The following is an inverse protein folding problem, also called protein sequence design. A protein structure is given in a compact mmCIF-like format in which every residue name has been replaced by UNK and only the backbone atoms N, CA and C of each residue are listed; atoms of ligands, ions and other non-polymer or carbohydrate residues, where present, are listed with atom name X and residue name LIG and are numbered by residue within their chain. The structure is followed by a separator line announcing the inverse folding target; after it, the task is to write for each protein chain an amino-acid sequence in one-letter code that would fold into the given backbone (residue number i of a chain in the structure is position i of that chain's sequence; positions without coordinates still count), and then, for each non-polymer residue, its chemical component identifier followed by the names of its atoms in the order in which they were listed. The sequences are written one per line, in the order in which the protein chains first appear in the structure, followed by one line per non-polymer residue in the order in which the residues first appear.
data_IF_896427423132
#
_entry.id   IF_896427423132
#
_cell.length_a   1.000
_cell.length_b   1.000
_cell.length_c   1.000
_cell.angle_alpha   90.00
_cell.angle_beta   90.00
_cell.angle_gamma   90.00
#
_symmetry.space_group_name_H-M   'P 1'
#
loop_
_entity.id
_entity.type
_entity.pdbx_description
1 polymer ?
#
# COMPACT_ATOMS: atom_id res chain seq x y z
N UNK A 1 -47.05 0.09 -9.64
CA UNK A 1 -47.96 1.11 -8.72
C UNK A 1 -47.36 2.08 -9.27
N UNK A 2 -46.60 2.88 -9.66
CA UNK A 2 -45.92 4.45 -9.89
C UNK A 2 -47.03 4.62 -11.16
N UNK A 3 -46.89 3.75 -12.47
CA UNK A 3 -47.89 3.94 -13.47
C UNK A 3 -49.34 4.13 -13.38
N UNK A 4 -49.96 3.04 -12.06
CA UNK A 4 -50.77 3.18 -11.79
C UNK A 4 -51.42 4.46 -11.13
N UNK A 5 -50.73 4.91 -10.21
CA UNK A 5 -50.93 5.79 -9.43
C UNK A 5 -51.32 7.57 -10.61
N UNK A 6 -49.93 7.15 -11.87
CA UNK A 6 -49.75 8.18 -12.59
C UNK A 6 -51.27 8.55 -13.25
N UNK A 7 -51.73 7.37 -13.46
CA UNK A 7 -53.24 6.89 -14.42
C UNK A 7 -54.27 7.59 -13.67
N UNK A 8 -54.09 7.57 -12.19
CA UNK A 8 -55.12 7.78 -10.71
C UNK A 8 -55.47 9.16 -11.25
N UNK A 9 -54.31 9.78 -10.91
CA UNK A 9 -53.47 11.19 -10.68
C UNK A 9 -53.93 12.06 -11.98
N UNK A 10 -53.74 11.81 -12.94
CA UNK A 10 -53.92 11.91 -14.82
C UNK A 10 -54.49 13.56 -14.64
N UNK A 11 -55.68 13.71 -14.35
CA UNK A 11 -56.67 14.83 -14.08
C UNK A 11 -56.72 15.44 -12.88
N UNK A 12 -55.82 15.27 -11.92
CA UNK A 12 -56.25 15.86 -10.53
C UNK A 12 -54.93 17.10 -10.89
N UNK A 13 -54.37 17.46 -11.74
CA UNK A 13 -52.76 18.19 -11.80
C UNK A 13 -52.85 18.72 -12.97
N UNK A 14 -54.31 19.63 -13.30
CA UNK A 14 -54.59 19.84 -15.00
C UNK A 14 -53.74 21.32 -15.28
N UNK A 15 -53.03 21.95 -13.92
CA UNK A 15 -52.25 23.40 -14.31
C UNK A 15 -50.90 23.58 -14.62
N UNK A 16 -50.52 21.94 -14.39
CA UNK A 16 -48.52 21.89 -14.59
C UNK A 16 -48.32 21.21 -15.93
N UNK A 17 -47.43 21.74 -16.72
CA UNK A 17 -46.78 20.72 -17.73
C UNK A 17 -46.23 19.73 -17.52
N UNK A 18 -46.63 18.48 -18.30
CA UNK A 18 -46.30 17.21 -18.38
C UNK A 18 -44.76 17.04 -17.58
N UNK A 19 -44.04 17.78 -17.57
CA UNK A 19 -42.39 17.38 -17.02
C UNK A 19 -42.67 17.93 -15.67
N UNK A 20 -43.21 19.22 -15.25
CA UNK A 20 -43.32 18.76 -13.41
C UNK A 20 -44.26 18.53 -13.26
N UNK A 21 -45.55 17.47 -13.66
CA UNK A 21 -46.49 17.06 -13.32
C UNK A 21 -45.41 15.21 -12.83
N UNK A 22 -44.37 15.08 -13.76
CA UNK A 22 -43.82 13.54 -13.33
C UNK A 22 -42.65 13.70 -12.40
N UNK A 23 -41.98 15.31 -12.35
CA UNK A 23 -41.19 15.52 -11.15
C UNK A 23 -42.06 15.33 -9.83
N UNK A 24 -43.36 16.27 -9.64
CA UNK A 24 -43.50 16.29 -8.54
C UNK A 24 -44.36 14.50 -7.87
N UNK A 25 -45.04 14.00 -8.86
CA UNK A 25 -45.45 12.71 -8.84
C UNK A 25 -44.16 11.93 -8.64
N UNK A 26 -42.78 11.79 -8.95
CA UNK A 26 -41.56 11.63 -8.90
C UNK A 26 -41.59 11.92 -6.89
N UNK A 27 -41.05 12.82 -6.55
CA UNK A 27 -41.36 13.65 -5.48
C UNK A 27 -42.09 13.12 -4.43
N UNK A 28 -43.41 13.04 -4.77
CA UNK A 28 -44.70 12.66 -4.03
C UNK A 28 -44.46 11.13 -3.50
N UNK A 29 -44.09 10.63 -4.74
CA UNK A 29 -43.73 8.79 -4.63
C UNK A 29 -42.95 8.72 -3.54
N UNK A 30 -41.38 9.53 -4.23
CA UNK A 30 -40.50 9.04 -3.00
C UNK A 30 -40.46 9.59 -1.44
N UNK A 31 -41.15 10.66 -0.90
CA UNK A 31 -41.84 10.63 0.20
C UNK A 31 -42.99 9.76 0.45
N UNK A 32 -43.91 8.97 0.26
CA UNK A 32 -44.65 8.15 0.50
C UNK A 32 -43.56 6.84 0.91
N UNK A 33 -42.97 6.27 0.18
CA UNK A 33 -41.70 5.28 0.28
C UNK A 33 -41.34 5.67 1.42
N UNK A 34 -40.61 7.16 1.69
CA UNK A 34 -39.82 7.27 2.75
C UNK A 34 -40.56 7.30 4.30
N UNK A 35 -42.08 7.62 4.45
CA UNK A 35 -42.88 7.67 5.24
C UNK A 35 -43.30 5.98 5.43
N UNK A 36 -43.35 5.17 5.09
CA UNK A 36 -43.63 4.03 4.78
C UNK A 36 -42.55 2.89 5.59
N UNK A 37 -41.07 3.44 4.60
CA UNK A 37 -40.17 2.65 5.62
C UNK A 37 -39.55 2.87 7.03
N UNK A 38 -40.04 4.54 7.02
CA UNK A 38 -39.61 4.79 8.25
C UNK A 38 -40.86 4.53 9.95
N UNK A 39 -41.67 4.60 9.28
CA UNK A 39 -42.99 4.15 9.60
C UNK A 39 -42.58 2.53 10.67
N UNK A 40 -42.53 1.68 9.24
CA UNK A 40 -42.32 -0.14 9.92
C UNK A 40 -40.91 -0.18 10.36
N UNK A 41 -39.86 0.64 10.03
CA UNK A 41 -38.66 0.71 11.47
C UNK A 41 -39.22 0.74 12.80
N UNK A 42 -39.53 2.35 12.67
CA UNK A 42 -39.69 2.45 14.08
C UNK A 42 -41.23 2.11 14.62
N UNK A 43 -41.86 1.64 14.29
CA UNK A 43 -43.40 0.57 14.95
C UNK A 43 -43.50 -0.92 15.00
N UNK A 44 -42.47 -1.30 14.07
CA UNK A 44 -42.69 -2.93 13.64
C UNK A 44 -41.08 -3.53 13.76
N UNK A 45 -39.96 -2.92 13.77
CA UNK A 45 -38.77 -3.06 13.56
C UNK A 45 -38.41 -3.61 12.74
N UNK A 46 -39.40 -3.56 11.47
CA UNK A 46 -38.74 -4.55 10.12
C UNK A 46 -38.64 -3.21 9.06
N UNK A 47 -37.18 -3.96 8.72
CA UNK A 47 -36.36 -2.81 7.38
C UNK A 47 -36.48 -3.38 6.24
N UNK A 48 -36.39 -2.50 5.14
CA UNK A 48 -36.70 -2.73 3.61
C UNK A 48 -36.85 -4.20 3.13
N UNK A 49 -35.54 -5.15 3.37
CA UNK A 49 -35.22 -6.31 2.54
C UNK A 49 -35.56 -7.17 4.00
N UNK A 50 -36.47 -6.78 4.78
CA UNK A 50 -36.47 -8.08 5.84
C UNK A 50 -35.91 -8.37 6.92
N UNK A 51 -34.63 -7.65 7.52
CA UNK A 51 -34.14 -7.64 8.32
C UNK A 51 -34.12 -7.38 9.55
N UNK A 52 -33.58 -7.77 10.75
CA UNK A 52 -34.22 -6.89 11.92
C UNK A 52 -33.06 -5.94 12.10
N UNK A 53 -33.51 -5.11 13.21
CA UNK A 53 -32.12 -4.08 13.26
C UNK A 53 -31.06 -4.40 13.48
N UNK A 54 -30.69 -5.23 13.93
CA UNK A 54 -29.03 -5.69 14.18
C UNK A 54 -28.50 -6.54 13.26
N UNK A 55 -29.18 -6.82 12.38
CA UNK A 55 -28.90 -7.89 11.16
C UNK A 55 -27.82 -7.34 10.23
N UNK A 56 -26.82 -7.98 9.92
CA UNK A 56 -25.57 -7.79 9.11
C UNK A 56 -26.18 -9.27 7.54
N UNK A 57 -25.97 -8.02 6.83
CA UNK A 57 -25.87 -9.11 5.15
C UNK A 57 -25.11 -10.23 5.38
N UNK A 58 -25.52 -11.35 4.35
CA UNK A 58 -24.41 -12.13 4.46
C UNK A 58 -23.41 -11.75 3.73
N UNK A 59 -22.65 -12.46 4.73
CA UNK A 59 -21.28 -11.94 4.30
C UNK A 59 -20.22 -13.59 3.93
N UNK A 60 -19.25 -12.89 2.87
CA UNK A 60 -18.24 -13.54 2.40
C UNK A 60 -16.61 -13.18 2.25
N UNK A 61 -15.71 -14.07 2.28
CA UNK A 61 -14.58 -13.21 2.07
C UNK A 61 -13.16 -14.47 1.33
N UNK A 62 -13.04 -14.02 0.08
CA UNK A 62 -12.03 -14.73 -0.56
C UNK A 62 -10.60 -14.16 -0.43
N UNK A 63 -9.60 -14.85 -1.14
CA UNK A 63 -8.15 -14.22 -0.88
C UNK A 63 -7.93 -14.53 -2.30
N UNK A 64 -6.33 -14.63 -2.91
CA UNK A 64 -5.81 -14.99 -3.96
C UNK A 64 -6.58 -14.71 -5.24
N UNK A 65 -7.97 -14.00 -5.42
CA UNK A 65 -8.34 -14.09 -6.41
C UNK A 65 -7.50 -13.57 -7.58
N UNK A 66 -6.76 -12.93 -7.71
CA UNK A 66 -6.15 -12.28 -9.01
C UNK A 66 -4.57 -13.07 -9.09
N UNK A 67 -4.39 -14.13 -9.95
CA UNK A 67 -3.04 -14.49 -9.71
C UNK A 67 -2.02 -14.12 -9.54
N UNK A 68 -1.52 -12.74 -10.52
CA UNK A 68 -0.23 -12.49 -10.71
C UNK A 68 0.00 -10.80 -9.71
N UNK A 69 -0.98 -10.52 -9.27
CA UNK A 69 -0.64 -9.70 -8.38
C UNK A 69 -0.16 -9.65 -6.81
N UNK A 70 0.61 -8.97 -5.74
CA UNK A 70 0.94 -9.27 -5.08
C UNK A 70 0.07 -9.90 -3.62
N UNK A 71 -0.83 -9.62 -3.57
CA UNK A 71 -2.22 -10.08 -3.10
C UNK A 71 -3.19 -9.41 -3.41
N UNK A 72 -4.59 -10.07 -3.12
CA UNK A 72 -5.87 -9.77 -3.51
C UNK A 72 -6.80 -10.70 -2.41
N UNK A 73 -8.06 -10.31 -2.68
CA UNK A 73 -9.27 -10.38 -2.34
C UNK A 73 -10.25 -9.87 -2.29
N UNK A 74 -11.60 -10.26 -2.75
CA UNK A 74 -12.98 -10.64 -2.62
C UNK A 74 -13.76 -10.29 -1.63
N UNK A 75 -14.43 -9.35 -0.72
CA UNK A 75 -15.19 -8.92 0.19
C UNK A 75 -16.70 -9.10 -0.50
N UNK A 76 -17.22 -9.82 0.48
CA UNK A 76 -19.19 -9.51 -0.35
C UNK A 76 -19.80 -8.99 1.01
N UNK A 77 -21.12 -8.02 1.00
CA UNK A 77 -21.84 -7.82 2.32
C UNK A 77 -23.03 -7.69 1.34
N UNK A 78 -23.70 -8.86 1.70
CA UNK A 78 -25.18 -8.76 0.29
C UNK A 78 -24.99 -8.68 -1.04
N UNK A 79 -25.42 -7.31 -1.63
CA UNK A 79 -25.26 -6.94 -3.26
C UNK A 79 -23.69 -6.25 -2.97
N UNK A 80 -23.14 -5.63 -1.92
CA UNK A 80 -21.89 -4.84 -1.88
C UNK A 80 -20.68 -6.08 -1.98
N UNK A 81 -20.05 -5.72 -3.61
CA UNK A 81 -19.14 -6.45 -3.55
C UNK A 81 -17.69 -6.04 -3.96
N UNK A 82 -16.45 -5.70 -2.96
CA UNK A 82 -14.92 -5.13 -3.37
C UNK A 82 -14.15 -5.97 -3.79
N UNK A 83 -13.22 -5.73 -5.14
CA UNK A 83 -12.20 -6.64 -5.12
C UNK A 83 -11.01 -5.66 -4.81
N UNK A 84 -10.17 -6.35 -3.56
CA UNK A 84 -9.06 -5.45 -3.16
C UNK A 84 -8.16 -6.35 -3.96
N UNK A 85 -6.96 -5.45 -4.24
CA UNK A 85 -5.81 -5.43 -4.65
C UNK A 85 -5.05 -4.81 -4.28
N UNK A 86 -3.30 -5.45 -3.71
CA UNK A 86 -2.73 -4.55 -3.05
C UNK A 86 -1.01 -4.91 -4.04
N UNK A 87 -0.53 -3.93 -4.26
CA UNK A 87 1.05 -3.89 -4.89
C UNK A 87 1.99 -3.64 -4.17
N UNK A 88 3.05 -4.39 -3.87
CA UNK A 88 4.37 -3.67 -2.81
C UNK A 88 5.12 -3.39 -4.42
N UNK A 89 6.30 -2.15 -3.45
CA UNK A 89 7.08 -1.60 -4.23
C UNK A 89 8.31 -1.52 -3.47
N UNK A 90 9.73 -0.34 -3.79
CA UNK A 90 10.31 0.06 -3.44
C UNK A 90 9.66 1.29 -2.35
N UNK A 91 10.78 1.79 -1.08
CA UNK A 91 10.15 3.08 -0.65
C UNK A 91 10.15 4.84 -1.45
N UNK A 92 11.34 4.41 -2.53
CA UNK A 92 11.00 5.31 -3.75
C UNK A 92 10.20 5.27 -4.58
N UNK A 93 9.03 4.47 -4.51
CA UNK A 93 7.66 4.69 -5.02
C UNK A 93 7.08 5.43 -4.56
N UNK A 94 7.20 5.72 -2.79
CA UNK A 94 6.12 6.61 -2.01
C UNK A 94 5.86 7.26 -3.01
N UNK A 95 4.29 8.33 -2.74
CA UNK A 95 3.43 9.34 -3.51
C UNK A 95 4.27 10.47 -2.39
N UNK A 96 4.83 11.24 -3.14
CA UNK A 96 5.36 12.72 -3.17
C UNK A 96 4.13 13.35 -2.87
N UNK A 97 4.12 14.16 -2.36
CA UNK A 97 2.84 15.10 -1.77
C UNK A 97 3.45 16.79 -1.92
N UNK A 98 3.19 17.58 -2.36
CA UNK A 98 3.48 18.85 -2.09
C UNK A 98 2.61 20.17 -1.43
N UNK A 99 2.94 20.24 -0.11
CA UNK A 99 1.71 20.30 0.61
C UNK A 99 2.24 21.85 0.93
N UNK A 100 1.80 22.76 1.82
CA UNK A 100 1.82 24.00 2.36
C UNK A 100 2.83 23.85 3.60
N UNK A 101 2.55 22.80 4.04
CA UNK A 101 3.68 22.85 5.32
C UNK A 101 4.93 21.69 4.88
N UNK A 102 5.46 21.76 3.85
CA UNK A 102 6.34 21.36 3.23
C UNK A 102 6.20 20.12 2.44
N UNK A 103 7.45 19.15 1.58
CA UNK A 103 6.90 18.05 0.77
C UNK A 103 6.77 17.27 2.18
N UNK A 104 5.90 16.32 2.02
CA UNK A 104 5.75 14.90 2.39
C UNK A 104 5.31 13.83 1.91
N UNK A 105 5.80 12.41 2.55
CA UNK A 105 5.79 11.09 1.36
C UNK A 105 5.01 10.48 2.05
N UNK A 106 3.78 9.86 1.23
CA UNK A 106 3.51 9.04 1.82
C UNK A 106 3.02 7.49 1.27
N UNK A 107 3.70 6.57 2.18
CA UNK A 107 4.14 5.29 1.98
C UNK A 107 2.89 3.98 1.31
N UNK A 108 1.77 4.80 2.50
CA UNK A 108 0.50 3.33 1.60
C UNK A 108 -0.73 4.45 1.15
N UNK A 109 -0.81 3.85 -0.16
CA UNK A 109 -1.88 5.03 -1.53
C UNK A 109 -3.48 4.43 -1.06
N UNK A 110 -4.53 4.26 -0.84
CA UNK A 110 -5.63 3.70 -1.20
C UNK A 110 -6.27 4.48 -2.33
N UNK A 111 -6.22 3.72 -3.65
CA UNK A 111 -7.07 4.28 -4.52
C UNK A 111 -8.85 3.74 -4.46
N UNK A 112 -9.67 4.15 -4.10
CA UNK A 112 -11.10 3.64 -3.99
C UNK A 112 -11.58 3.86 -5.69
N UNK A 113 -12.22 2.56 -6.39
CA UNK A 113 -13.10 2.56 -7.66
C UNK A 113 -14.30 2.57 -7.42
N UNK A 114 -15.29 3.39 -7.86
CA UNK A 114 -16.51 2.68 -7.77
C UNK A 114 -17.51 3.39 -9.42
N UNK A 115 -17.01 2.13 -9.86
CA UNK A 115 -17.46 2.48 -11.65
C UNK A 115 -18.87 2.21 -11.69
N UNK A 116 -19.94 3.33 -12.85
CA UNK A 116 -20.74 2.91 -12.80
C UNK A 116 -21.78 1.10 -12.91
N UNK A 117 -21.10 0.50 -13.25
CA UNK A 117 -21.81 -0.60 -13.66
C UNK A 117 -21.99 -1.19 -12.27
N UNK A 118 -21.02 -0.70 -10.69
CA UNK A 118 -21.31 -1.00 -9.45
C UNK A 118 -22.36 -0.72 -8.83
N UNK A 119 -23.29 0.06 -9.27
CA UNK A 119 -24.94 0.31 -8.95
C UNK A 119 -25.93 -0.02 -9.98
N UNK A 120 -25.51 -1.10 -11.23
CA UNK A 120 -25.83 -0.30 -12.26
C UNK A 120 -26.55 0.07 -13.72
N UNK A 121 -25.80 1.13 -13.29
CA UNK A 121 -26.15 2.66 -13.61
C UNK A 121 -24.70 2.61 -15.19
N UNK A 122 -25.40 3.43 -16.23
CA UNK A 122 -24.69 3.56 -17.38
C UNK A 122 -24.28 5.09 -16.78
N UNK A 123 -22.98 5.63 -17.37
CA UNK A 123 -21.83 6.77 -16.86
C UNK A 123 -20.63 6.85 -17.66
N UNK A 124 -19.96 8.30 -17.44
CA UNK A 124 -18.82 8.56 -17.48
C UNK A 124 -17.80 7.93 -17.05
N UNK A 125 -16.83 7.19 -17.58
CA UNK A 125 -16.10 6.47 -16.47
C UNK A 125 -14.25 7.65 -16.93
N UNK A 126 -13.71 7.78 -15.77
CA UNK A 126 -12.67 8.90 -16.26
C UNK A 126 -11.64 9.28 -14.75
N UNK A 127 -11.77 10.25 -14.76
CA UNK A 127 -10.84 10.43 -12.79
C UNK A 127 -11.79 10.39 -11.97
N UNK A 128 -11.28 9.84 -10.95
CA UNK A 128 -12.13 9.92 -9.79
C UNK A 128 -12.71 11.09 -9.21
N UNK A 129 -14.37 10.71 -8.71
CA UNK A 129 -14.87 11.57 -8.32
C UNK A 129 -14.57 11.85 -7.12
N UNK A 130 -15.35 13.07 -6.41
CA UNK A 130 -15.34 13.60 -4.78
C UNK A 130 -15.60 12.70 -3.91
N UNK A 131 -16.33 11.62 -3.87
CA UNK A 131 -16.72 10.68 -3.64
C UNK A 131 -16.03 9.70 -3.58
N UNK A 132 -15.38 9.50 -4.42
CA UNK A 132 -13.87 8.06 -4.47
C UNK A 132 -13.23 8.69 -3.91
N UNK A 133 -13.05 10.40 -3.99
CA UNK A 133 -11.74 10.46 -3.25
C UNK A 133 -11.65 10.27 -1.56
N UNK A 134 -13.28 10.93 -1.31
CA UNK A 134 -13.53 11.00 0.06
C UNK A 134 -13.71 9.18 1.03
N UNK A 135 -13.92 8.13 0.32
CA UNK A 135 -14.21 7.23 0.65
C UNK A 135 -12.55 6.17 0.46
N UNK A 136 -12.16 6.67 -0.31
CA UNK A 136 -10.50 6.34 -0.31
C UNK A 136 -9.48 6.33 0.79
N UNK A 137 -10.00 8.17 0.95
CA UNK A 137 -9.74 8.52 2.48
C UNK A 137 -9.75 8.01 3.45
N UNK A 138 -11.40 7.86 3.66
CA UNK A 138 -11.46 7.07 4.93
C UNK A 138 -11.05 5.64 5.44
N UNK A 139 -10.76 4.97 3.93
CA UNK A 139 -10.43 3.20 3.67
C UNK A 139 -8.79 3.39 4.57
N UNK A 140 -8.46 4.61 4.01
CA UNK A 140 -7.26 4.88 4.14
C UNK A 140 -6.71 5.16 5.85
N UNK A 141 -7.28 6.28 6.30
CA UNK A 141 -7.49 6.08 7.81
C UNK A 141 -7.31 4.69 8.46
N UNK A 142 -8.20 4.22 7.81
CA UNK A 142 -8.47 3.25 8.68
C UNK A 142 -7.87 2.14 8.50
N UNK A 143 -6.94 1.46 7.69
CA UNK A 143 -6.05 0.87 7.89
C UNK A 143 -4.53 1.39 8.50
N UNK A 144 -4.07 2.78 7.81
CA UNK A 144 -2.72 3.26 8.42
C UNK A 144 -2.23 2.95 9.98
N UNK A 145 -3.05 3.07 10.70
CA UNK A 145 -2.79 3.04 12.05
C UNK A 145 -2.53 1.33 12.41
N UNK A 146 -2.93 0.42 11.64
CA UNK A 146 -1.78 -0.94 12.22
C UNK A 146 -0.97 -1.32 11.24
N UNK A 147 -0.78 -0.64 10.26
CA UNK A 147 0.29 -0.95 9.27
C UNK A 147 1.69 -1.11 9.86
N UNK A 148 2.48 -2.09 9.36
CA UNK A 148 4.04 -1.91 10.19
C UNK A 148 4.93 -0.77 9.96
N UNK A 149 5.88 -0.60 10.84
CA UNK A 149 6.60 0.21 10.59
C UNK A 149 7.40 0.41 9.32
N UNK A 150 8.73 1.16 9.00
CA UNK A 150 9.25 1.34 7.48
C UNK A 150 10.19 0.57 7.74
N UNK A 151 10.79 0.18 9.73
CA UNK A 151 12.21 -0.45 9.48
C UNK A 151 11.57 -2.06 9.46
N UNK A 152 10.32 -2.58 10.02
CA UNK A 152 9.84 -3.92 9.97
C UNK A 152 9.40 -4.22 8.71
N UNK A 153 8.68 -3.51 7.40
CA UNK A 153 8.36 -3.91 6.41
C UNK A 153 8.50 -2.67 5.48
N UNK A 154 9.84 -2.65 4.58
CA UNK A 154 10.09 -1.67 4.13
C UNK A 154 9.86 -1.60 2.33
N UNK A 155 8.23 -1.20 2.22
CA UNK A 155 7.37 -1.34 1.21
C UNK A 155 6.38 -0.12 1.11
N UNK A 156 6.60 0.60 -0.15
CA UNK A 156 5.77 1.34 -0.37
C UNK A 156 4.31 1.08 -0.76
N UNK A 157 3.43 0.42 -0.31
CA UNK A 157 1.93 -0.15 -0.38
C UNK A 157 1.11 0.39 -1.08
N UNK A 158 0.14 0.20 -2.26
CA UNK A 158 -0.15 0.28 -3.12
C UNK A 158 -1.58 -0.55 -2.97
N UNK A 159 -2.90 -0.03 -2.42
CA UNK A 159 -3.77 -0.40 -2.25
C UNK A 159 -5.19 -0.22 -3.23
N UNK A 160 -5.97 -0.94 -3.97
CA UNK A 160 -6.75 -0.82 -4.96
C UNK A 160 -7.94 -1.25 -4.74
N UNK A 161 -9.17 -0.80 -4.35
CA UNK A 161 -10.35 -1.11 -3.74
C UNK A 161 -11.44 -0.84 -5.02
N UNK A 162 -11.93 -1.94 -5.82
CA UNK A 162 -12.80 -1.49 -6.61
C UNK A 162 -14.42 -2.36 -6.29
N UNK A 163 -15.62 -1.16 -6.06
CA UNK A 163 -16.69 -1.42 -6.55
C UNK A 163 -16.59 -2.49 -7.37
N UNK A 164 -16.95 -3.81 -6.92
CA UNK A 164 -17.83 -4.73 -8.62
C UNK A 164 -19.48 -5.03 -8.15
N UNK A 165 -20.00 -4.58 -6.72
CA UNK A 165 -21.33 -4.56 -6.84
C UNK A 165 -21.48 -3.23 -5.55
N UNK A 166 -22.48 -2.71 -5.09
CA UNK A 166 -22.72 -1.52 -4.52
C UNK A 166 -24.06 -1.57 -3.90
N UNK A 167 -24.86 -1.89 -3.06
CA UNK A 167 -25.46 -1.19 -2.04
C UNK A 167 -25.54 -0.93 -0.89
N UNK A 168 -25.09 0.04 -0.63
CA UNK A 168 -24.65 0.49 0.99
C UNK A 168 -23.67 -0.08 1.45
N UNK A 169 -22.92 1.20 2.01
CA UNK A 169 -21.49 1.23 2.93
C UNK A 169 -20.79 0.55 2.40
N UNK A 170 -20.36 0.76 0.53
CA UNK A 170 -18.94 0.29 0.08
C UNK A 170 -17.48 0.67 0.72
N UNK A 171 -17.56 2.09 1.54
CA UNK A 171 -16.51 2.14 1.79
C UNK A 171 -15.72 1.50 2.58
N UNK A 172 -17.02 1.24 3.69
CA UNK A 172 -16.38 -0.03 5.28
C UNK A 172 -16.25 -1.30 4.17
N UNK A 173 -17.01 -1.38 3.13
CA UNK A 173 -16.70 -3.00 2.32
C UNK A 173 -15.19 -2.68 2.00
N UNK A 174 -14.65 -1.86 1.25
CA UNK A 174 -13.00 -1.59 0.92
C UNK A 174 -12.10 -1.57 2.22
N UNK A 175 -12.83 -0.91 3.03
CA UNK A 175 -11.91 -1.39 4.63
C UNK A 175 -11.42 -2.87 4.51
N UNK A 176 -12.64 -4.14 5.05
CA UNK A 176 -12.80 -5.34 5.02
C UNK A 176 -11.65 -5.73 3.98
N UNK A 177 -11.74 -5.55 2.27
CA UNK A 177 -11.29 -6.18 1.82
C UNK A 177 -9.67 -5.67 1.42
N UNK A 178 -9.96 -4.54 2.14
CA UNK A 178 -8.21 -4.44 1.97
C UNK A 178 -7.18 -5.33 3.06
N UNK A 179 -7.86 -5.58 4.45
CA UNK A 179 -7.40 -5.78 5.36
C UNK A 179 -6.89 -7.10 4.95
N UNK A 180 -8.09 -8.02 3.83
CA UNK A 180 -7.61 -9.31 3.71
C UNK A 180 -6.52 -9.40 2.12
N UNK A 181 -6.46 -8.33 1.56
CA UNK A 181 -6.02 -8.18 0.16
C UNK A 181 -4.25 -8.06 1.09
N UNK A 182 -4.27 -7.32 2.08
CA UNK A 182 -2.92 -6.61 2.79
C UNK A 182 -2.41 -8.14 3.43
N UNK A 183 -3.00 -8.62 4.26
CA UNK A 183 -2.43 -10.36 4.63
C UNK A 183 -2.24 -11.29 3.79
N UNK A 184 -2.99 -11.03 2.65
CA UNK A 184 -2.46 -11.93 1.37
C UNK A 184 -1.40 -11.50 0.42
N UNK A 185 -1.04 -10.42 1.23
CA UNK A 185 0.42 -9.78 0.16
C UNK A 185 1.63 -9.95 1.11
N UNK A 186 1.24 -10.59 2.28
CA UNK A 186 2.27 -10.84 3.32
C UNK A 186 2.48 -9.66 4.24
N UNK A 187 1.62 -8.45 3.87
CA UNK A 187 2.12 -7.79 5.03
C UNK A 187 1.63 -7.65 6.83
N UNK A 188 2.55 -8.16 7.18
CA UNK A 188 2.43 -8.32 8.64
C UNK A 188 1.94 -6.93 9.41
N UNK A 189 0.19 -6.58 9.76
CA UNK A 189 -0.46 -5.82 10.22
C UNK A 189 -0.52 -6.28 11.59
N UNK A 190 -0.46 -5.02 12.50
CA UNK A 190 -0.64 -5.02 13.68
C UNK A 190 -1.95 -5.56 14.49
N UNK A 191 -3.00 -5.61 13.63
CA UNK A 191 -4.23 -5.99 13.95
C UNK A 191 -5.11 -6.54 12.63
N UNK A 192 -5.81 -7.03 12.50
CA UNK A 192 -7.16 -7.02 11.70
C UNK A 192 -8.10 -5.65 11.53
N UNK A 193 -8.46 -5.35 10.55
CA UNK A 193 -9.47 -3.94 10.85
C UNK A 193 -10.57 -4.33 9.84
N UNK A 194 -12.07 -4.14 10.25
CA UNK A 194 -13.21 -3.87 9.86
C UNK A 194 -14.16 -2.85 9.75
N UNK A 195 -14.88 -2.60 9.06
CA UNK A 195 -15.66 -1.81 8.95
C UNK A 195 -16.96 -2.13 8.31
N UNK A 196 -18.32 -1.08 9.35
CA UNK A 196 -19.62 -1.11 9.06
C UNK A 196 -20.26 0.17 9.45
N UNK A 197 -21.34 0.29 8.35
CA UNK A 197 -22.13 1.15 8.54
C UNK A 197 -23.73 1.05 9.26
N UNK A 198 -23.39 2.30 10.24
CA UNK A 198 -24.82 2.40 10.95
C UNK A 198 -26.13 2.98 10.76
N UNK A 199 -27.30 3.05 10.68
CA UNK A 199 -27.98 4.00 10.54
C UNK A 199 -29.35 4.44 11.80
N UNK A 200 -29.17 5.88 11.38
CA UNK A 200 -30.62 6.44 12.47
C UNK A 200 -31.83 6.33 11.68
N UNK A 201 -32.67 5.75 12.47
CA UNK A 201 -34.73 6.85 12.18
C UNK A 201 -35.19 7.04 13.44
N UNK A 202 -35.38 8.17 13.05
CA UNK A 202 -36.12 9.10 14.44
C UNK A 202 -37.65 9.44 14.28
N UNK A 203 -38.26 9.41 15.05
CA UNK A 203 -39.25 10.28 14.85
C UNK A 203 -40.37 9.29 16.06
N UNK A 204 -42.03 10.29 15.83
CA UNK A 204 -42.98 10.49 16.90
C UNK A 204 -43.58 9.02 16.66
N UNK A 205 -43.88 8.16 17.97
CA UNK A 205 -44.83 6.72 17.88
C UNK A 205 -45.16 7.32 19.40
N UNK A 206 -46.66 7.26 18.79
CA UNK A 206 -47.93 7.38 20.20
C UNK A 206 -46.86 8.31 20.97
N UNK A 207 -46.99 10.09 20.61
CA UNK A 207 -46.44 10.95 21.60
C UNK A 207 -45.11 11.22 22.05
N UNK A 208 -44.53 9.62 21.64
CA UNK A 208 -42.62 10.03 22.23
C UNK A 208 -42.59 9.42 20.76
N UNK A 209 -40.66 10.52 21.09
CA UNK A 209 -40.22 10.50 20.36
C UNK A 209 -38.76 9.13 20.81
N UNK A 210 -38.98 8.63 19.23
CA UNK A 210 -38.15 7.40 19.39
C UNK A 210 -36.83 7.15 18.56
N UNK A 211 -35.76 6.65 18.65
CA UNK A 211 -34.61 6.34 17.97
C UNK A 211 -34.73 4.66 17.59
N UNK A 212 -34.04 4.53 16.68
CA UNK A 212 -33.95 2.97 15.80
C UNK A 212 -32.98 3.00 15.36
N UNK A 213 -31.41 2.58 15.76
CA UNK A 213 -30.55 2.25 15.58
C UNK A 213 -30.47 1.26 14.41
N UNK A 214 -29.54 1.15 12.94
CA UNK A 214 -29.59 0.26 11.92
C UNK A 214 -28.53 -0.57 11.99
N UNK A 215 -28.03 -1.66 11.96
CA UNK A 215 -26.85 -2.37 11.51
C UNK A 215 -26.68 -2.62 10.17
N UNK A 216 -25.80 -2.34 9.15
CA UNK A 216 -25.81 -2.20 8.09
C UNK A 216 -26.39 -2.07 6.82
N UNK A 217 -26.45 -0.73 6.69
CA UNK A 217 -27.57 0.36 6.26
C UNK A 217 -27.37 -0.05 4.21
N UNK A 218 -28.61 -0.43 3.84
CA UNK A 218 -28.44 -0.29 1.94
C UNK A 218 -28.81 1.39 1.92
N UNK A 219 -28.19 1.47 0.46
CA UNK A 219 -28.42 2.69 0.32
C UNK A 219 -29.66 3.59 0.37
N UNK A 220 -30.76 2.85 0.11
CA UNK A 220 -31.96 3.79 0.27
C UNK A 220 -32.39 3.57 1.99
N UNK A 221 -31.73 3.00 2.89
CA UNK A 221 -32.02 3.06 4.60
C UNK A 221 -31.11 4.80 4.71
N UNK A 222 -29.76 4.90 4.13
CA UNK A 222 -28.99 5.64 3.84
C UNK A 222 -29.86 7.05 3.72
N UNK A 223 -30.43 7.13 2.55
CA UNK A 223 -31.21 7.83 1.96
C UNK A 223 -32.24 8.08 2.39
N UNK A 224 -33.33 7.39 3.11
CA UNK A 224 -34.25 7.78 4.20
C UNK A 224 -34.40 7.59 5.55
N UNK A 225 -33.02 7.19 6.23
CA UNK A 225 -32.83 7.53 7.30
C UNK A 225 -32.13 8.72 7.95
N UNK A 226 -31.69 9.04 9.02
CA UNK A 226 -30.93 10.39 9.60
C UNK A 226 -29.98 10.92 10.02
N UNK A 227 -29.36 9.73 9.62
CA UNK A 227 -27.64 9.18 10.08
C UNK A 227 -27.31 7.69 9.00
N UNK A 228 -25.71 8.57 8.67
CA UNK A 228 -24.91 7.70 8.06
C UNK A 228 -23.75 7.60 9.27
N UNK A 229 -23.28 6.58 9.69
CA UNK A 229 -22.77 6.66 10.77
C UNK A 229 -21.51 5.47 10.27
N UNK A 230 -20.26 5.70 9.72
CA UNK A 230 -19.18 4.90 9.34
C UNK A 230 -18.10 4.58 10.54
N UNK A 231 -18.06 3.21 11.05
CA UNK A 231 -16.88 3.04 11.74
C UNK A 231 -16.27 1.61 11.38
N UNK A 232 -14.96 2.04 11.74
CA UNK A 232 -13.90 1.13 11.07
C UNK A 232 -12.66 0.88 12.78
N UNK A 233 -12.07 -0.09 12.56
CA UNK A 233 -11.10 -0.31 13.73
C UNK A 233 -11.10 -2.15 13.78
N UNK A 234 -9.98 -2.28 14.98
CA UNK A 234 -9.37 -3.42 15.34
C UNK A 234 -10.51 -3.86 16.26
N UNK A 235 -10.36 -5.20 16.63
CA UNK A 235 -11.16 -5.81 18.03
C UNK A 235 -11.27 -4.80 19.20
N UNK A 236 -10.09 -4.18 19.40
CA UNK A 236 -10.18 -3.12 20.85
C UNK A 236 -10.03 -1.78 20.45
N UNK A 237 -9.35 -1.22 18.93
CA UNK A 237 -9.98 0.16 18.86
C UNK A 237 -10.62 0.76 17.74
N UNK A 238 -11.07 1.77 17.59
CA UNK A 238 -11.84 2.13 16.53
C UNK A 238 -10.50 3.31 15.84
N UNK A 239 -10.26 2.49 14.90
CA UNK A 239 -9.53 3.40 13.49
C UNK A 239 -9.39 4.58 12.99
N UNK A 240 -10.76 4.71 12.42
CA UNK A 240 -11.32 5.22 11.34
C UNK A 240 -13.21 5.72 12.20
N UNK A 241 -13.57 7.13 11.87
CA UNK A 241 -15.16 7.11 11.64
C UNK A 241 -15.56 8.11 10.98
N UNK A 242 -16.56 8.32 10.53
CA UNK A 242 -17.38 9.63 9.98
C UNK A 242 -19.06 8.94 10.17
N UNK A 243 -19.31 10.67 10.73
CA UNK A 243 -20.21 10.81 11.09
C UNK A 243 -21.32 11.71 10.20
N UNK A 244 -22.19 11.17 9.09
CA UNK A 244 -23.13 12.24 8.75
C UNK A 244 -24.25 12.25 9.06
N UNK A 245 -25.11 13.55 9.61
CA UNK A 245 -26.39 13.62 9.78
C UNK A 245 -27.23 14.68 9.67
N UNK A 246 -28.29 14.30 9.53
CA UNK A 246 -29.40 15.11 8.99
C UNK A 246 -30.14 16.16 9.88
N UNK A 247 -29.91 15.71 11.19
CA UNK A 247 -30.68 16.25 12.63
C UNK A 247 -30.03 17.02 12.99
N UNK A 248 -30.35 18.13 13.65
CA UNK A 248 -29.39 19.33 14.08
C UNK A 248 -28.71 18.48 15.45
N UNK A 249 -29.23 17.71 16.00
CA UNK A 249 -28.17 16.79 17.47
C UNK A 249 -28.40 15.47 17.32
N UNK A 250 -27.71 14.27 17.99
CA UNK A 250 -28.19 13.12 18.03
C UNK A 250 -27.35 12.97 19.48
N UNK A 251 -28.48 12.21 20.37
CA UNK A 251 -28.19 12.29 21.90
C UNK A 251 -27.05 11.44 22.14
N UNK A 252 -26.38 11.71 22.74
CA UNK A 252 -25.06 11.18 23.24
C UNK A 252 -25.55 9.64 23.69
N UNK A 253 -26.25 9.52 24.31
CA UNK A 253 -26.87 7.95 24.89
C UNK A 253 -26.98 7.25 23.38
N UNK A 254 -27.98 7.58 22.51
CA UNK A 254 -28.08 7.28 20.86
C UNK A 254 -26.57 6.75 20.23
N UNK A 255 -25.71 7.90 20.36
CA UNK A 255 -24.43 7.61 19.73
C UNK A 255 -23.31 6.38 20.04
N UNK A 256 -24.09 6.27 21.76
CA UNK A 256 -22.77 5.50 22.31
C UNK A 256 -23.72 4.38 22.18
N UNK A 257 -24.98 4.04 21.81
CA UNK A 257 -25.50 2.65 21.64
C UNK A 257 -25.07 2.06 20.05
N UNK A 258 -25.30 2.88 18.99
CA UNK A 258 -24.39 2.85 17.57
C UNK A 258 -23.38 2.42 17.82
N UNK A 259 -22.32 2.64 18.35
CA UNK A 259 -20.70 2.39 18.56
C UNK A 259 -21.02 1.34 19.12
N UNK A 260 -21.77 1.11 20.32
CA UNK A 260 -21.69 -0.52 20.92
C UNK A 260 -22.50 -1.53 19.56
N UNK A 261 -23.28 -1.30 18.93
CA UNK A 261 -23.95 -1.77 18.27
C UNK A 261 -23.34 -2.32 16.41
N UNK A 262 -22.33 -0.99 16.22
CA UNK A 262 -21.21 -0.69 15.56
C UNK A 262 -19.93 -2.31 15.64
N UNK A 263 -19.71 -1.81 17.10
CA UNK A 263 -18.39 -2.70 17.20
C UNK A 263 -18.76 -4.53 17.67
N UNK A 264 -20.15 -4.79 17.71
CA UNK A 264 -20.57 -6.24 17.65
C UNK A 264 -20.88 -6.75 16.12
N UNK A 265 -21.36 -5.82 15.50
CA UNK A 265 -20.48 -6.12 13.83
C UNK A 265 -19.70 -6.06 13.27
N UNK A 266 -18.77 -5.65 13.61
CA UNK A 266 -17.31 -5.44 13.35
C UNK A 266 -16.79 -6.22 13.51
N UNK A 267 -17.01 -7.16 15.43
CA UNK A 267 -16.88 -8.54 15.18
C UNK A 267 -16.89 -9.75 14.61
N UNK A 268 -18.27 -9.64 13.81
CA UNK A 268 -18.67 -10.61 13.25
C UNK A 268 -17.84 -10.28 12.05
N UNK A 269 -17.91 -9.60 11.37
CA UNK A 269 -16.86 -9.14 9.98
C UNK A 269 -15.40 -9.24 10.36
N UNK A 270 -14.56 -9.50 11.94
CA UNK A 270 -13.33 -9.79 11.85
C UNK A 270 -13.22 -11.17 12.35
N UNK A 271 -14.56 -11.90 12.79
CA UNK A 271 -14.33 -13.44 12.67
C UNK A 271 -14.50 -14.02 11.36
N UNK A 272 -15.23 -13.93 10.53
CA UNK A 272 -14.88 -14.20 9.50
C UNK A 272 -13.65 -14.09 8.08
N UNK A 273 -13.09 -12.46 8.55
CA UNK A 273 -11.58 -12.26 8.12
C UNK A 273 -10.66 -13.14 8.83
N UNK A 274 -10.73 -13.52 9.73
CA UNK A 274 -10.03 -14.33 10.64
C UNK A 274 -10.19 -16.04 10.33
N UNK A 275 -11.21 -16.58 10.06
CA UNK A 275 -11.73 -17.80 9.21
C UNK A 275 -10.81 -17.74 7.52
N UNK A 276 -11.18 -16.59 7.08
CA UNK A 276 -10.33 -16.44 5.72
C UNK A 276 -8.50 -16.60 5.95
N UNK A 277 -8.85 -15.86 6.28
CA UNK A 277 -7.23 -15.91 6.56
C UNK A 277 -6.77 -15.26 8.18
N UNK A 278 -5.62 -16.02 8.69
CA UNK A 278 -5.44 -15.84 10.02
C UNK A 278 -4.41 -14.92 10.27
N UNK A 279 -3.54 -15.06 9.80
CA UNK A 279 -2.15 -13.69 9.71
C UNK A 279 -1.95 -13.50 7.99
N UNK A 280 -0.50 -12.47 7.83
CA UNK A 280 -0.16 -12.63 6.61
C UNK A 280 0.38 -13.75 6.08
N UNK A 281 0.14 -13.87 4.89
CA UNK A 281 0.35 -15.00 4.36
C UNK A 281 1.81 -14.91 3.90
N UNK A 282 2.41 -16.13 2.93
CA UNK A 282 3.75 -15.87 2.19
C UNK A 282 3.59 -14.72 1.20
N UNK A 283 4.55 -14.30 0.99
CA UNK A 283 4.41 -12.83 -0.09
C UNK A 283 4.99 -13.52 -1.13
N UNK A 284 3.94 -13.14 -2.17
CA UNK A 284 3.77 -13.47 -3.86
C UNK A 284 5.27 -13.51 -4.30
N UNK A 285 5.86 -14.59 -5.11
CA UNK A 285 6.93 -14.77 -6.11
C UNK A 285 6.96 -13.66 -6.69
N UNK A 286 6.34 -12.85 -7.73
CA UNK A 286 6.14 -11.51 -8.00
C UNK A 286 6.39 -10.60 -7.18
N UNK A 287 6.45 -10.43 -5.97
CA UNK A 287 6.73 -9.17 -5.13
C UNK A 287 8.16 -8.83 -5.09
N UNK A 288 8.84 -7.98 -5.41
CA UNK A 288 10.01 -7.15 -4.79
C UNK A 288 10.31 -8.04 -3.94
N UNK A 289 11.34 -8.47 -3.65
CA UNK A 289 12.48 -8.77 -2.55
C UNK A 289 13.55 -7.78 -2.29
N UNK A 290 13.34 -6.89 -0.97
CA UNK A 290 14.13 -6.14 -0.38
C UNK A 290 14.68 -6.28 0.36
N UNK A 291 16.28 -6.40 0.85
CA UNK A 291 17.19 -6.83 1.44
C UNK A 291 17.95 -5.01 2.10
N UNK A 292 17.46 -5.27 3.56
CA UNK A 292 18.09 -3.64 4.06
C UNK A 292 19.38 -4.18 4.73
N UNK A 293 20.72 -3.30 4.56
CA UNK A 293 21.93 -3.08 5.28
C UNK A 293 21.96 -1.68 5.40
N UNK A 294 23.39 -1.00 5.79
CA UNK A 294 23.83 -0.32 6.47
C UNK A 294 25.33 0.02 5.97
N UNK A 295 25.51 1.47 5.19
CA UNK A 295 26.95 1.61 5.00
C UNK A 295 26.97 2.56 6.02
N UNK A 296 28.50 2.83 6.38
CA UNK A 296 28.96 4.42 6.78
C UNK A 296 28.27 5.62 6.03
N UNK A 297 28.33 6.28 6.55
CA UNK A 297 27.58 7.81 6.21
C UNK A 297 28.48 8.10 5.12
N UNK A 298 30.19 8.21 5.71
CA UNK A 298 31.22 8.58 5.00
C UNK A 298 31.34 7.92 3.50
N UNK A 299 31.04 7.24 3.31
CA UNK A 299 30.71 5.79 2.29
C UNK A 299 29.93 5.96 1.28
N UNK A 300 28.90 6.58 1.63
CA UNK A 300 27.61 6.68 0.44
C UNK A 300 27.93 7.36 -0.82
N UNK A 301 29.09 9.04 -0.42
CA UNK A 301 29.38 9.27 -1.74
C UNK A 301 30.20 8.40 -2.37
N UNK A 302 30.87 7.54 -1.98
CA UNK A 302 32.01 6.38 -3.00
C UNK A 302 31.06 5.13 -3.40
N UNK A 303 29.73 4.73 -3.02
CA UNK A 303 28.67 3.78 -3.33
C UNK A 303 28.08 4.66 -4.75
N UNK A 304 27.31 5.65 -4.32
CA UNK A 304 26.75 6.90 -5.46
C UNK A 304 27.75 6.83 -6.68
N UNK A 305 28.66 7.06 -6.10
CA UNK A 305 29.92 7.49 -7.31
C UNK A 305 29.69 8.89 -8.09
N UNK A 306 30.86 9.85 -9.11
CA UNK A 306 30.61 10.66 -9.54
C UNK A 306 28.54 10.52 -10.36
N UNK A 307 28.65 11.76 -10.43
CA UNK A 307 27.03 11.61 -10.90
C UNK A 307 26.12 10.46 -10.75
N UNK A 308 26.21 9.67 -9.81
CA UNK A 308 25.55 8.32 -9.93
C UNK A 308 25.94 7.16 -10.04
N UNK A 309 27.18 7.28 -11.19
CA UNK A 309 27.53 6.45 -11.84
C UNK A 309 28.20 5.28 -11.37
N UNK A 310 28.58 4.99 -10.45
CA UNK A 310 28.93 3.94 -9.73
C UNK A 310 27.48 2.92 -9.17
N UNK A 311 26.51 3.92 -8.42
CA UNK A 311 25.49 3.22 -8.22
C UNK A 311 24.58 2.52 -9.25
N UNK A 312 24.52 2.97 -10.64
CA UNK A 312 23.64 3.06 -11.88
C UNK A 312 24.55 1.72 -12.29
N UNK A 313 25.63 1.54 -12.52
CA UNK A 313 26.46 0.30 -13.12
C UNK A 313 26.27 -1.04 -12.13
N UNK A 314 26.43 -1.09 -10.74
CA UNK A 314 25.48 -1.87 -9.56
C UNK A 314 24.06 -2.51 -10.07
N UNK A 315 23.54 -1.60 -10.13
CA UNK A 315 21.99 -1.62 -10.91
C UNK A 315 22.10 -2.78 -11.80
N UNK A 316 23.08 -2.30 -13.18
CA UNK A 316 23.07 -2.80 -14.67
C UNK A 316 23.63 -3.71 -14.39
N UNK A 317 24.46 -3.81 -13.89
CA UNK A 317 25.50 -5.28 -13.99
C UNK A 317 24.88 -6.56 -12.98
N UNK A 318 24.01 -6.14 -11.73
CA UNK A 318 23.50 -7.04 -10.56
C UNK A 318 21.64 -7.63 -11.55
N UNK A 319 20.95 -6.33 -12.04
CA UNK A 319 19.79 -6.29 -12.31
C UNK A 319 18.80 -6.01 -10.80
N UNK A 320 19.68 -5.33 -10.02
CA UNK A 320 18.62 -5.11 -8.71
C UNK A 320 18.42 -3.41 -8.72
N UNK A 321 17.86 -2.91 -7.78
CA UNK A 321 17.53 -1.87 -7.77
C UNK A 321 18.18 -1.24 -6.84
N UNK A 322 18.55 0.17 -5.93
CA UNK A 322 19.11 0.35 -5.45
C UNK A 322 18.26 1.80 -4.42
N UNK A 323 18.49 2.29 -3.19
CA UNK A 323 18.08 3.18 -3.07
C UNK A 323 18.69 3.52 -1.70
N UNK A 324 19.13 4.75 -1.88
CA UNK A 324 20.04 4.69 -0.40
C UNK A 324 19.97 6.49 0.46
N UNK A 325 19.58 5.99 1.99
CA UNK A 325 19.22 7.04 2.30
C UNK A 325 20.21 7.87 3.09
N UNK A 326 20.27 9.21 3.32
CA UNK A 326 21.29 10.23 4.30
C UNK A 326 21.72 9.41 5.29
N UNK A 327 21.13 8.54 6.10
CA UNK A 327 21.32 8.06 7.20
C UNK A 327 22.18 6.60 7.03
N UNK A 328 22.32 6.37 6.51
CA UNK A 328 23.51 5.08 5.51
C UNK A 328 22.45 4.15 5.29
N UNK A 329 20.93 3.77 5.72
CA UNK A 329 20.36 2.82 5.14
C UNK A 329 20.01 2.08 3.78
N UNK A 330 20.63 1.19 3.30
CA UNK A 330 20.39 0.87 2.00
C UNK A 330 19.18 -0.21 1.90
N UNK A 331 18.51 0.42 1.14
CA UNK A 331 17.29 -0.97 0.29
C UNK A 331 17.87 -1.19 -1.06
N UNK A 332 18.13 -2.60 -1.06
CA UNK A 332 18.08 -3.46 -2.49
C UNK A 332 17.27 -4.46 -2.65
N UNK A 333 16.61 -4.16 -3.58
CA UNK A 333 15.14 -4.82 -4.65
C UNK A 333 15.63 -5.34 -6.12
N UNK A 334 15.24 -6.71 -5.90
CA UNK A 334 15.17 -7.59 -6.75
C UNK A 334 13.90 -8.60 -6.87
N UNK A 335 13.47 -8.88 -8.59
CA UNK A 335 12.87 -9.86 -8.46
C UNK A 335 13.71 -11.34 -8.33
N UNK A 336 13.24 -12.13 -7.32
CA UNK A 336 14.06 -13.42 -7.10
C UNK A 336 15.16 -13.19 -5.86
N UNK A 337 15.37 -12.65 -5.53
CA UNK A 337 16.48 -12.07 -4.48
C UNK A 337 17.92 -12.35 -4.57
N UNK A 338 18.41 -13.20 -5.96
CA UNK A 338 19.47 -13.65 -5.68
C UNK A 338 20.24 -12.09 -6.25
N UNK A 339 20.20 -11.50 -7.19
CA UNK A 339 20.59 -9.90 -7.62
C UNK A 339 20.62 -9.14 -6.44
N UNK A 340 19.93 -9.02 -5.58
CA UNK A 340 19.80 -7.80 -4.29
C UNK A 340 21.05 -8.66 -3.65
N UNK A 341 21.42 -10.42 -3.24
CA UNK A 341 22.22 -10.65 -2.87
C UNK A 341 23.63 -10.35 -3.55
N UNK A 342 23.70 -10.31 -4.72
CA UNK A 342 25.17 -10.02 -5.26
C UNK A 342 25.55 -8.20 -5.38
N UNK A 343 24.05 -7.45 -5.57
CA UNK A 343 24.24 -6.41 -5.32
C UNK A 343 24.39 -5.45 -3.93
N UNK A 344 24.18 -6.28 -2.94
CA UNK A 344 24.29 -6.27 -1.36
C UNK A 344 26.48 -6.32 -1.02
N UNK A 345 26.76 -7.87 -1.93
CA UNK A 345 27.81 -8.14 -1.80
C UNK A 345 28.80 -6.98 -2.35
N UNK A 346 28.77 -6.46 -3.41
CA UNK A 346 29.55 -5.49 -4.08
C UNK A 346 29.47 -3.95 -3.34
N UNK A 347 28.09 -3.60 -2.51
CA UNK A 347 28.11 -2.22 -1.80
C UNK A 347 28.95 -2.56 -0.33
N UNK A 348 28.89 -3.98 0.10
CA UNK A 348 29.55 -4.11 1.49
C UNK A 348 31.21 -4.44 1.31
N UNK A 349 31.67 -4.06 0.15
CA UNK A 349 32.83 -4.37 -0.28
C UNK A 349 33.22 -2.56 -0.59
N UNK A 350 32.60 -1.89 -0.97
CA UNK A 350 32.83 -0.53 -1.16
C UNK A 350 32.50 0.07 0.25
N UNK A 351 32.01 -0.49 1.20
CA UNK A 351 31.66 0.28 2.16
C UNK A 351 32.60 -0.49 3.24
N UNK A 352 33.41 -1.40 2.89
CA UNK A 352 34.09 -2.32 4.28
C UNK A 352 35.53 -2.44 3.06
N UNK A 353 35.92 -1.93 2.36
CA UNK A 353 37.31 -2.82 1.60
C UNK A 353 37.91 -3.65 2.49
N UNK A 354 38.38 -4.33 1.97
CA UNK A 354 39.44 -5.62 2.34
C UNK A 354 40.44 -5.35 2.48
N UNK A 355 41.19 -4.84 3.28
CA UNK A 355 42.68 -4.55 3.12
C UNK A 355 43.38 -5.57 2.57
N UNK A 356 44.04 -5.62 2.12
CA UNK A 356 44.82 -6.97 1.77
C UNK A 356 46.14 -7.33 2.65
N UNK A 357 45.68 -8.70 3.35
CA UNK A 357 47.30 -8.74 4.12
C UNK A 357 48.39 -9.72 3.68
N UNK A 358 49.14 -9.63 4.34
CA UNK A 358 50.54 -10.46 3.80
C UNK A 358 50.50 -11.37 4.00
N UNK A 359 50.50 -12.41 2.55
CA UNK A 359 50.17 -13.82 2.39
C UNK A 359 48.92 -14.08 1.32
N UNK A 360 48.87 -13.01 1.22
CA UNK A 360 47.27 -13.36 0.08
C UNK A 360 47.72 -13.14 -0.73
N UNK A 361 46.77 -14.22 -1.67
CA UNK A 361 47.27 -14.55 -3.30
C UNK A 361 46.01 -13.69 -4.15
N UNK A 362 45.86 -12.58 -4.95
CA UNK A 362 44.86 -11.97 -6.07
C UNK A 362 44.99 -12.54 -7.05
N UNK A 363 44.64 -12.65 -8.02
CA UNK A 363 44.84 -12.57 -9.62
C UNK A 363 43.78 -10.85 -9.76
N UNK A 364 44.80 -9.94 -9.81
CA UNK A 364 44.41 -8.39 -9.96
C UNK A 364 44.95 -8.18 -11.66
N UNK A 365 44.00 -7.24 -12.23
CA UNK A 365 44.27 -6.55 -13.40
C UNK A 365 45.23 -5.09 -13.49
N UNK A 366 46.10 -5.85 -14.44
CA UNK A 366 46.76 -4.12 -14.19
C UNK A 366 46.32 -3.30 -15.12
N UNK A 367 46.16 -2.38 -14.02
CA UNK A 367 45.59 -0.46 -14.37
C UNK A 367 46.62 0.31 -14.55
N UNK A 368 48.31 0.55 -14.62
CA UNK A 368 48.84 1.37 -14.77
C UNK A 368 50.30 0.35 -14.81
N UNK A 369 51.18 0.70 -15.62
CA UNK A 369 52.13 0.71 -15.46
C UNK A 369 53.04 1.99 -16.05
N UNK A 370 54.24 1.94 -14.75
CA UNK A 370 55.15 3.27 -14.69
C UNK A 370 57.11 2.40 -14.55
N UNK A 371 57.69 3.17 -14.63
CA UNK A 371 59.41 2.39 -14.91
C UNK A 371 59.70 2.40 -13.37
N UNK A 372 59.44 2.04 -12.23
CA UNK A 372 59.59 0.70 -11.46
C UNK A 372 58.80 -0.16 -11.02
N UNK A 373 57.83 -0.34 -11.91
CA UNK A 373 56.71 -1.62 -11.64
C UNK A 373 55.10 -0.95 -12.26
N UNK A 374 54.66 -2.18 -12.15
CA UNK A 374 53.01 -1.92 -12.32
C UNK A 374 51.87 -1.99 -11.26
N UNK A 375 51.07 -0.99 -11.49
CA UNK A 375 49.75 -1.14 -10.22
C UNK A 375 48.65 -2.04 -10.95
N UNK A 376 48.35 -2.78 -9.63
CA UNK A 376 47.58 -4.27 -9.95
C UNK A 376 46.71 -3.79 -8.80
N UNK A 377 45.52 -3.74 -9.87
CA UNK A 377 44.12 -3.39 -8.71
C UNK A 377 43.51 -5.19 -8.36
N UNK A 378 43.85 -5.32 -6.44
CA UNK A 378 43.54 -6.14 -6.49
C UNK A 378 42.20 -6.55 -5.52
N UNK A 379 41.26 -5.44 -5.00
CA UNK A 379 39.69 -5.69 -4.87
C UNK A 379 39.40 -4.22 -5.30
N UNK A 380 37.99 -4.01 -5.36
CA UNK A 380 37.80 -2.69 -5.54
C UNK A 380 37.92 -1.54 -5.16
N UNK A 381 38.48 -0.51 -5.77
CA UNK A 381 39.20 0.65 -4.70
C UNK A 381 40.94 0.61 -4.17
N UNK A 382 41.19 -1.15 -4.35
CA UNK A 382 42.08 -1.38 -3.58
C UNK A 382 43.36 -1.53 -4.57
N UNK A 383 44.63 -0.43 -5.06
CA UNK A 383 45.19 -1.12 -6.26
C UNK A 383 47.18 -1.37 -5.09
N UNK A 384 47.59 -2.39 -5.72
CA UNK A 384 48.77 -3.15 -4.88
C UNK A 384 49.75 -2.55 -5.82
N UNK A 385 51.28 -2.37 -5.60
CA UNK A 385 52.63 -2.21 -6.56
C UNK A 385 53.63 -3.25 -6.08
N UNK A 386 53.56 -3.59 -7.81
CA UNK A 386 54.13 -5.44 -8.14
C UNK A 386 55.29 -4.74 -8.72
N UNK A 387 56.36 -4.43 -7.87
CA UNK A 387 57.87 -3.57 -7.84
C UNK A 387 58.12 -4.58 -9.02
N UNK A 388 59.39 -3.66 -10.67
CA UNK A 388 60.13 -4.52 -11.80
C UNK A 388 60.48 -5.28 -10.96
N UNK A 389 61.26 -5.81 -9.95
CA UNK A 389 62.30 -6.78 -9.42
C UNK A 389 61.35 -8.10 -9.33
N UNK A 390 59.96 -7.88 -8.68
CA UNK A 390 59.50 -9.07 -8.70
C UNK A 390 58.67 -9.26 -10.31
N UNK A 391 58.59 -8.51 -11.21
CA UNK A 391 57.75 -9.06 -12.62
C UNK A 391 58.99 -9.04 -13.46
N UNK A 392 60.28 -9.35 -12.85
CA UNK A 392 61.26 -10.20 -12.92
C UNK A 392 60.87 -11.82 -13.57
N UNK A 393 60.24 -12.02 -12.12
CA UNK A 393 60.22 -13.99 -11.68
C UNK A 393 59.67 -14.01 -13.08
N UNK A 394 58.55 -13.29 -13.73
CA UNK A 394 57.58 -13.79 -15.05
C UNK A 394 58.23 -14.32 -16.08
N UNK A 395 59.34 -13.36 -16.05
CA UNK A 395 60.26 -12.76 -17.62
C UNK A 395 61.18 -14.47 -17.14
N UNK A 396 61.37 -15.60 -16.64
CA UNK A 396 61.94 -16.08 -16.38
C UNK A 396 63.58 -15.61 -15.83
N UNK A 397 63.52 -14.45 -15.10
CA UNK A 397 64.64 -13.93 -14.47
C UNK A 397 66.01 -13.04 -15.06
N UNK A 398 65.21 -13.15 -16.88
CA UNK A 398 65.89 -12.22 -17.65
C UNK A 398 65.67 -10.43 -16.67
N UNK A 399 66.63 -9.87 -17.24
CA UNK A 399 66.96 -8.49 -17.18
C UNK A 399 66.29 -7.92 -18.32
N UNK A 400 64.75 -6.75 -17.31
CA UNK A 400 63.55 -6.55 -18.05
C UNK A 400 64.30 -4.34 -18.06
N UNK A 401 64.20 -4.35 -19.07
CA UNK A 401 64.20 -2.98 -19.04
C UNK A 401 63.08 -1.66 -19.14
N UNK A 402 62.47 -2.24 -19.30
CA UNK A 402 60.52 -1.82 -19.22
C UNK A 402 59.65 -2.90 -18.70
N UNK A 403 58.78 -1.99 -17.62
CA UNK A 403 57.69 -2.77 -17.80
C UNK A 403 56.73 -3.15 -18.79
N UNK A 404 56.54 -2.52 -19.46
CA UNK A 404 55.76 -2.72 -20.87
C UNK A 404 55.96 -3.75 -21.82
N UNK A 405 57.36 -4.30 -21.75
CA UNK A 405 57.65 -5.62 -22.08
C UNK A 405 57.20 -6.72 -21.48
N UNK A 406 56.78 -6.48 -20.32
CA UNK A 406 56.07 -8.24 -19.41
C UNK A 406 54.51 -8.05 -19.13
N UNK A 407 54.20 -6.50 -18.90
CA UNK A 407 53.34 -6.53 -18.35
C UNK A 407 52.29 -5.42 -18.98
N UNK A 408 51.22 -5.23 -19.74
CA UNK A 408 50.52 -3.87 -20.22
C UNK A 408 49.43 -3.83 -19.41
N UNK A 409 48.67 -2.79 -19.42
CA UNK A 409 47.22 -2.40 -18.87
C UNK A 409 46.47 -2.87 -19.89
N UNK A 410 45.52 -3.76 -18.46
CA UNK A 410 44.54 -4.49 -18.47
C UNK A 410 44.88 -6.22 -18.69
N UNK A 411 46.31 -6.23 -18.59
CA UNK A 411 46.50 -7.48 -18.05
C UNK A 411 46.36 -8.25 -16.82
N UNK A 412 46.33 -9.53 -16.74
CA UNK A 412 45.76 -10.47 -15.63
C UNK A 412 46.58 -10.89 -14.81
N UNK A 413 47.03 -10.61 -13.74
CA UNK A 413 48.57 -11.14 -12.58
C UNK A 413 48.52 -11.48 -11.74
N UNK A 414 48.66 -13.08 -11.33
CA UNK A 414 48.76 -13.66 -10.05
C UNK A 414 49.60 -12.78 -9.30
N UNK A 415 49.20 -12.44 -7.99
CA UNK A 415 49.93 -11.63 -7.14
C UNK A 415 49.83 -11.95 -6.08
N UNK A 416 51.02 -11.97 -4.74
CA UNK A 416 51.23 -12.60 -3.40
C UNK A 416 51.42 -11.27 -2.40
N UNK A 417 50.62 -10.42 -1.88
CA UNK A 417 50.98 -9.56 -1.23
C UNK A 417 51.86 -9.68 0.23
N UNK A 418 52.86 -8.96 -0.02
CA UNK A 418 54.61 -8.73 0.37
C UNK A 418 54.18 -7.96 1.56
N UNK A 419 53.45 -7.20 1.83
CA UNK A 419 53.19 -6.22 2.85
C UNK A 419 52.62 -4.80 2.49
N UNK A 420 51.90 -4.58 3.44
CA UNK A 420 50.91 -3.33 3.37
C UNK A 420 51.52 -1.90 4.06
N UNK A 421 52.01 -1.02 2.91
CA UNK A 421 52.77 0.65 3.48
C UNK A 421 51.84 1.32 3.93
N UNK A 422 51.57 1.51 5.32
CA UNK A 422 50.62 2.43 6.00
C UNK A 422 51.13 4.30 5.53
N UNK A 423 52.05 4.36 4.57
CA UNK A 423 52.25 5.43 4.62
C UNK A 423 51.88 6.31 3.02
N UNK A 424 51.44 5.36 2.60
CA UNK A 424 50.23 5.69 1.03
C UNK A 424 49.24 6.65 1.03
N UNK A 425 48.88 6.88 2.28
CA UNK A 425 47.55 7.67 2.67
C UNK A 425 47.29 9.23 2.52
N UNK A 426 48.77 9.99 2.58
CA UNK A 426 48.76 10.91 2.43
C UNK A 426 48.45 11.61 1.13
N UNK A 427 46.78 11.59 0.91
CA UNK A 427 46.60 12.47 -0.41
C UNK A 427 47.13 13.87 -0.26
N UNK A 428 48.26 14.31 -1.56
CA UNK A 428 48.34 15.68 -1.50
C UNK A 428 46.88 16.88 -1.50
N UNK A 429 46.68 17.68 -1.41
CA UNK A 429 45.18 18.54 -1.67
C UNK A 429 45.11 18.75 -3.14
#
# INVERSE_FOLDING_TARGET
IKEHVREVLANEFTDMDDAEKEKELGNAFKELQRQIVRRRILTEDYRIDGRGLRDIRTLSAEVDIVPRVHGSALFQRGETQILGVTTLNMLKMEQQIDALSGPQSKRYMHNYEMPPYSTGETGRVGSPKRREIGHGALAEKAIVPVLPSREEFPYAIRQVSEAIGSNGSTSMGSVCASTLSLLAAGVPLKAPVAGIAMGLVSGDVDGQHVFKTLTDILGAEDAFGDMDFKVAGTSEFITALQLDTKLDGIPADILAGALQQAHEARTTILDLINECIDGPAEMSEYAPRIITTTVPVDKIGEIIGPKGKMINQIQEDTGAEIAIEDDGTVFISSEGGEAAEKAKAIIDQIANPHVPEAGETYNGKVVKTTSFGAFVNLTPGTDGLLHISQIRNLANGERIDAVEDVLKEGDTVEVVVQGVDCLLYTSPS
#
